data_IF_442564513864
#
_entry.id   IF_442564513864
#
_cell.length_a   1.000
_cell.length_b   1.000
_cell.length_c   1.000
_cell.angle_alpha   90.00
_cell.angle_beta   90.00
_cell.angle_gamma   90.00
#
_symmetry.space_group_name_H-M   'P 1'
#
loop_
_entity.id
_entity.type
_entity.pdbx_description
1 polymer ?
#
# COMPACT_ATOMS: atom_id res chain seq x y z
N UNK A 1 2.33 17.29 31.37
CA UNK A 1 1.30 16.25 31.90
C UNK A 1 1.10 15.15 31.70
N UNK A 2 0.03 14.56 32.65
CA UNK A 2 -0.15 13.33 32.26
C UNK A 2 -1.49 13.26 31.19
N UNK A 3 -1.08 12.44 30.05
CA UNK A 3 -2.55 12.46 28.95
C UNK A 3 -3.66 12.42 29.64
N UNK A 4 -4.55 12.84 29.98
CA UNK A 4 -5.84 12.87 31.04
C UNK A 4 -6.36 11.85 30.09
N UNK A 5 -6.35 11.90 28.59
CA UNK A 5 -7.45 10.38 28.02
C UNK A 5 -6.72 9.57 26.98
N UNK A 6 -5.04 9.30 27.50
CA UNK A 6 -4.76 8.15 26.89
C UNK A 6 -5.30 7.04 27.54
N UNK A 7 -5.58 5.60 26.99
CA UNK A 7 -6.53 4.19 27.45
C UNK A 7 -5.27 3.79 28.86
N UNK A 8 -6.29 3.61 29.55
CA UNK A 8 -5.56 2.74 30.79
C UNK A 8 -4.44 1.79 30.39
N UNK A 9 -4.41 1.00 29.18
CA UNK A 9 -3.50 -0.28 28.99
C UNK A 9 -2.08 0.33 28.09
N UNK A 10 -2.33 2.27 27.95
CA UNK A 10 -0.97 2.70 26.97
C UNK A 10 0.02 2.00 27.77
N UNK A 11 0.23 2.34 29.06
CA UNK A 11 1.63 1.73 29.81
C UNK A 11 2.04 0.62 29.63
N UNK A 12 1.31 -0.26 30.12
CA UNK A 12 1.00 -1.79 29.70
C UNK A 12 1.92 -1.89 28.19
N UNK A 13 1.43 -1.19 27.42
CA UNK A 13 2.01 -1.53 25.99
C UNK A 13 3.29 -1.56 25.63
N UNK A 14 3.80 0.01 26.24
CA UNK A 14 4.49 0.16 25.93
C UNK A 14 5.73 -0.56 26.32
N UNK A 15 5.17 -1.07 27.77
CA UNK A 15 6.28 -2.16 28.51
C UNK A 15 6.68 -3.40 27.67
N UNK A 16 4.96 -3.76 26.82
CA UNK A 16 5.51 -4.90 26.04
C UNK A 16 6.23 -4.93 24.81
N UNK A 17 6.28 -3.29 24.06
CA UNK A 17 7.12 -2.90 23.02
C UNK A 17 8.60 -2.97 23.15
N UNK A 18 8.90 -2.67 24.21
CA UNK A 18 10.11 -2.58 24.74
C UNK A 18 10.53 -4.15 24.77
N UNK A 19 9.49 -5.02 25.26
CA UNK A 19 10.17 -6.58 25.58
C UNK A 19 10.58 -7.20 24.70
N UNK A 20 9.99 -6.74 23.70
CA UNK A 20 9.64 -7.12 22.22
C UNK A 20 10.63 -6.50 21.73
N UNK A 21 11.97 -5.62 22.07
CA UNK A 21 13.12 -5.41 21.68
C UNK A 21 13.02 -3.88 20.76
N UNK A 22 11.63 -3.27 20.15
CA UNK A 22 11.23 -2.50 19.93
C UNK A 22 11.84 -0.90 20.89
N UNK A 23 12.80 0.19 20.23
CA UNK A 23 13.12 1.55 20.90
C UNK A 23 11.81 2.26 20.86
N UNK A 24 11.37 3.27 21.85
CA UNK A 24 10.59 4.09 22.03
C UNK A 24 10.89 5.11 20.97
N UNK A 25 9.81 6.13 20.21
CA UNK A 25 10.25 6.88 19.41
C UNK A 25 9.49 7.98 19.50
N UNK A 26 9.80 9.25 19.64
CA UNK A 26 8.48 10.38 19.44
C UNK A 26 8.79 11.05 18.34
N UNK A 27 7.79 11.27 17.54
CA UNK A 27 7.83 12.24 16.52
C UNK A 27 6.87 13.41 16.52
N UNK A 28 7.09 14.70 16.30
CA UNK A 28 6.21 15.47 16.24
C UNK A 28 5.31 15.48 15.67
N UNK A 29 4.05 16.14 16.30
CA UNK A 29 2.36 16.30 15.77
C UNK A 29 2.27 16.89 14.46
N UNK A 30 3.03 18.19 14.10
CA UNK A 30 3.16 19.09 12.77
C UNK A 30 4.28 18.24 11.96
N UNK A 31 4.06 17.87 10.75
CA UNK A 31 5.45 17.57 9.92
C UNK A 31 5.21 18.22 8.73
N UNK A 32 5.99 18.29 7.80
CA UNK A 32 5.47 18.33 6.32
C UNK A 32 4.55 17.58 5.93
N UNK A 33 4.09 18.17 4.84
CA UNK A 33 2.64 17.75 4.19
C UNK A 33 3.37 17.13 2.87
N UNK A 34 4.04 17.37 1.93
CA UNK A 34 4.47 16.52 0.95
C UNK A 34 4.69 15.01 0.94
N UNK A 35 5.51 14.62 1.94
CA UNK A 35 5.82 13.33 2.10
C UNK A 35 4.78 12.47 2.23
N UNK A 36 3.49 13.01 2.90
CA UNK A 36 2.20 12.42 2.78
C UNK A 36 1.37 12.28 1.16
N UNK A 37 1.64 13.94 0.83
CA UNK A 37 0.78 13.42 -0.37
C UNK A 37 0.97 13.47 -1.03
N UNK A 38 2.40 12.44 -1.26
CA UNK A 38 3.32 12.00 -2.28
C UNK A 38 2.93 10.34 -2.51
N UNK A 39 2.91 9.93 -0.65
CA UNK A 39 2.86 8.40 -0.49
C UNK A 39 1.84 7.66 0.18
N UNK A 40 0.82 8.73 0.63
CA UNK A 40 -0.01 7.95 1.22
C UNK A 40 -1.33 7.42 0.60
N UNK A 41 -1.55 8.17 -0.86
CA UNK A 41 -2.52 7.19 -1.89
C UNK A 41 -3.70 7.95 -1.62
N UNK A 42 -4.93 7.93 -2.48
CA UNK A 42 -5.86 9.24 -2.84
C UNK A 42 -6.30 8.97 -1.04
N UNK A 43 -7.21 7.84 -1.13
CA UNK A 43 -7.83 7.89 0.74
C UNK A 43 -7.24 8.35 1.57
N UNK A 44 -6.22 8.00 1.67
CA UNK A 44 -5.16 9.10 3.30
C UNK A 44 -5.09 10.78 2.60
N UNK A 45 -4.56 11.11 1.60
CA UNK A 45 -4.59 12.12 1.04
C UNK A 45 -5.87 13.02 1.26
N UNK A 46 -7.05 12.61 1.06
CA UNK A 46 -8.27 13.36 1.86
C UNK A 46 -8.64 13.89 2.43
N UNK A 47 -8.17 12.97 3.79
CA UNK A 47 -8.55 13.03 4.92
C UNK A 47 -7.66 13.77 5.96
N UNK A 48 -6.25 14.18 5.28
CA UNK A 48 -5.46 14.68 5.92
C UNK A 48 -5.55 16.50 6.67
N UNK A 49 -5.43 16.85 7.62
CA UNK A 49 -5.30 18.08 8.23
C UNK A 49 -4.47 18.82 7.33
N UNK A 50 -4.31 19.70 6.55
CA UNK A 50 -3.59 20.97 6.07
C UNK A 50 -3.14 22.33 6.94
N UNK A 51 -2.00 22.69 6.79
CA UNK A 51 -2.00 24.28 7.53
C UNK A 51 -0.82 24.59 7.01
N UNK A 52 -0.04 25.92 7.22
CA UNK A 52 0.45 26.68 6.90
C UNK A 52 1.78 27.21 7.34
N UNK A 53 2.70 27.03 7.87
CA UNK A 53 3.71 27.87 8.44
C UNK A 53 3.57 29.30 8.20
N UNK A 54 4.31 29.74 9.39
CA UNK A 54 4.25 31.48 8.68
C UNK A 54 5.10 32.33 7.65
N UNK A 55 5.65 31.54 7.11
CA UNK A 55 6.37 31.17 5.91
C UNK A 55 6.36 30.51 4.45
N UNK A 56 5.03 30.47 4.81
CA UNK A 56 4.22 29.55 3.27
C UNK A 56 4.50 27.95 3.46
N UNK A 57 5.06 27.35 4.39
CA UNK A 57 5.55 26.17 3.91
C UNK A 57 4.12 24.91 4.15
N UNK A 58 3.74 24.22 3.43
CA UNK A 58 2.89 23.55 3.56
C UNK A 58 2.94 22.48 4.81
N UNK A 59 2.44 22.28 5.88
CA UNK A 59 2.54 21.56 6.41
C UNK A 59 0.77 20.37 7.28
N UNK A 60 1.43 19.65 7.68
CA UNK A 60 -0.16 18.88 8.26
C UNK A 60 -0.21 18.33 9.81
N UNK A 61 -1.59 17.97 10.34
CA UNK A 61 -0.89 17.01 11.36
C UNK A 61 -0.80 15.79 11.15
N UNK A 62 0.13 15.31 11.60
CA UNK A 62 0.40 13.79 11.59
C UNK A 62 -0.56 13.09 11.37
N UNK A 63 -0.92 12.38 10.01
CA UNK A 63 -2.13 11.50 9.75
C UNK A 63 -2.05 9.86 10.25
N UNK A 64 -0.13 9.64 10.63
CA UNK A 64 -0.05 8.67 11.01
C UNK A 64 0.87 8.23 11.05
N UNK A 65 1.85 7.31 12.11
CA UNK A 65 3.35 7.35 12.55
C UNK A 65 4.53 6.72 11.86
N UNK A 66 4.31 5.81 10.80
CA UNK A 66 5.54 5.20 9.53
C UNK A 66 6.06 6.05 8.79
N UNK A 67 5.20 6.75 7.96
CA UNK A 67 6.31 8.12 7.43
C UNK A 67 7.31 9.05 8.75
N UNK A 68 6.75 9.37 9.59
CA UNK A 68 7.76 10.65 10.82
C UNK A 68 8.84 9.37 11.22
N UNK A 69 8.65 8.34 11.44
CA UNK A 69 9.23 7.23 12.09
C UNK A 69 10.32 6.85 11.20
N UNK A 70 10.49 6.84 9.73
CA UNK A 70 11.11 6.19 8.53
C UNK A 70 12.16 7.97 8.60
N UNK A 71 11.07 9.15 8.57
CA UNK A 71 12.55 10.22 8.31
C UNK A 71 13.24 10.75 9.50
N UNK A 72 12.90 9.89 10.68
CA UNK A 72 13.62 10.24 11.82
C UNK A 72 14.91 9.14 12.06
N UNK A 73 14.90 8.21 10.82
CA UNK A 73 15.59 7.35 11.25
C UNK A 73 16.32 7.69 10.08
N UNK A 74 16.10 8.17 8.57
CA UNK A 74 16.90 8.41 7.78
C UNK A 74 17.72 9.31 8.56
N UNK A 75 17.20 10.65 9.35
CA UNK A 75 18.12 11.58 9.86
C UNK A 75 19.28 11.44 11.20
N UNK A 76 18.59 10.31 11.83
CA UNK A 76 19.21 10.47 12.96
C UNK A 76 19.90 8.28 13.42
N UNK A 77 19.60 8.18 12.56
CA UNK A 77 20.14 6.55 12.66
C UNK A 77 21.23 6.08 12.33
N UNK A 78 22.67 5.24 12.87
CA UNK A 78 23.35 4.92 12.30
C UNK A 78 23.12 3.36 12.28
N UNK A 79 23.24 3.17 10.85
CA UNK A 79 23.35 1.98 10.17
C UNK A 79 21.41 0.96 10.96
N UNK A 80 21.05 0.04 10.08
CA UNK A 80 20.21 -0.92 10.02
C UNK A 80 20.73 -2.58 10.54
N UNK A 81 20.06 -3.76 11.24
CA UNK A 81 18.63 -3.29 11.22
C UNK A 81 18.37 -2.49 12.74
N UNK A 82 17.13 -1.91 12.82
CA UNK A 82 16.50 -1.13 13.66
C UNK A 82 14.81 -1.12 14.18
N UNK A 83 14.85 -1.46 15.15
CA UNK A 83 13.01 -1.10 15.56
C UNK A 83 12.57 -0.44 16.05
N UNK A 84 11.50 0.31 16.31
CA UNK A 84 11.15 1.99 16.70
C UNK A 84 9.62 1.72 17.31
N UNK A 85 9.50 1.81 18.13
CA UNK A 85 7.64 1.76 18.57
C UNK A 85 7.12 3.17 18.67
N UNK A 86 6.21 3.20 18.65
CA UNK A 86 5.46 4.72 19.05
C UNK A 86 4.02 4.50 19.51
N UNK A 87 3.74 5.68 20.25
CA UNK A 87 2.33 5.76 20.60
C UNK A 87 2.16 7.11 20.84
N UNK A 88 0.53 7.71 20.32
CA UNK A 88 0.75 8.99 20.08
C UNK A 88 -0.38 9.07 19.26
N UNK A 89 -1.29 10.26 19.41
CA UNK A 89 -2.16 10.89 18.32
C UNK A 89 -2.25 11.49 17.38
N UNK A 90 -2.93 10.65 16.17
CA UNK A 90 -2.96 10.59 14.35
C UNK A 90 -4.24 11.66 14.52
N UNK A 91 -4.50 12.32 13.32
CA UNK A 91 -5.15 13.32 13.17
C UNK A 91 -5.51 12.88 11.32
N UNK A 92 -6.77 12.37 11.62
CA UNK A 92 -7.56 12.46 10.36
C UNK A 92 -8.99 12.48 10.08
N UNK A 93 -9.68 12.99 9.01
CA UNK A 93 -11.24 13.11 8.77
C UNK A 93 -11.73 11.67 8.82
N UNK A 94 -12.45 11.71 9.93
CA UNK A 94 -13.19 10.02 9.95
C UNK A 94 -14.90 10.43 9.32
N UNK A 95 -15.02 9.15 8.66
CA UNK A 95 -16.64 9.76 8.44
C UNK A 95 -17.44 9.20 10.10
N UNK A 96 -16.71 8.30 10.99
CA UNK A 96 -17.29 8.23 12.24
C UNK A 96 -16.17 8.29 13.19
N UNK A 97 -16.43 8.79 14.40
CA UNK A 97 -15.51 9.11 15.46
C UNK A 97 -15.21 10.13 15.45
N UNK A 98 -14.29 10.64 16.27
CA UNK A 98 -13.38 12.28 16.31
C UNK A 98 -12.48 11.58 15.54
N UNK A 99 -11.87 13.19 14.85
CA UNK A 99 -11.11 13.31 14.25
C UNK A 99 -9.33 13.14 14.45
N UNK A 100 -9.12 13.07 16.03
CA UNK A 100 -7.99 12.76 16.68
C UNK A 100 -8.04 11.28 17.51
N UNK A 101 -7.15 10.67 17.47
CA UNK A 101 -7.33 8.94 18.23
C UNK A 101 -5.70 8.49 18.38
N UNK A 102 -5.84 7.93 19.39
CA UNK A 102 -4.44 7.47 19.57
C UNK A 102 -4.21 5.96 18.71
N UNK A 103 -2.75 6.12 17.94
CA UNK A 103 -2.10 4.72 17.63
C UNK A 103 -0.66 4.52 18.12
N UNK A 104 -0.57 3.38 18.27
CA UNK A 104 0.85 2.64 18.77
C UNK A 104 1.11 1.45 17.99
N UNK A 105 2.55 1.16 17.84
CA UNK A 105 2.72 0.37 16.92
C UNK A 105 4.36 -0.13 16.60
N UNK A 106 5.06 -0.88 15.86
CA UNK A 106 6.17 -0.83 15.51
C UNK A 106 6.63 -1.10 14.09
N UNK A 107 7.61 -0.32 13.94
CA UNK A 107 8.32 -0.24 12.67
C UNK A 107 9.58 -0.91 12.71
N UNK A 108 10.05 -2.12 11.73
CA UNK A 108 11.38 -2.66 11.79
C UNK A 108 11.78 -2.49 10.44
N UNK A 109 13.01 -1.49 10.72
CA UNK A 109 13.91 -0.98 9.33
C UNK A 109 14.96 -1.96 9.09
N UNK A 110 14.94 -2.53 7.88
CA UNK A 110 16.93 -2.75 7.27
C UNK A 110 16.77 -4.23 7.97
N UNK A 111 15.57 -5.38 8.35
CA UNK A 111 15.76 -6.40 8.71
C UNK A 111 15.79 -7.22 7.37
N UNK A 112 17.34 -8.05 7.02
CA UNK A 112 17.61 -8.56 5.79
C UNK A 112 16.90 -9.96 5.69
N UNK A 113 16.56 -10.48 6.62
CA UNK A 113 15.70 -11.90 6.94
C UNK A 113 14.35 -11.42 6.96
N UNK A 114 13.71 -10.28 5.24
CA UNK A 114 12.02 -10.04 5.49
C UNK A 114 10.68 -11.16 5.58
N UNK A 115 11.08 -12.65 4.87
CA UNK A 115 10.15 -13.15 5.50
C UNK A 115 10.10 -13.93 7.35
N UNK A 116 11.11 -13.42 8.08
CA UNK A 116 11.62 -13.21 9.58
C UNK A 116 10.53 -12.32 10.13
N UNK A 117 10.99 -11.44 9.82
CA UNK A 117 10.37 -9.77 9.82
C UNK A 117 9.08 -9.70 9.64
N UNK A 118 8.38 -10.12 8.38
CA UNK A 118 6.98 -9.87 8.35
C UNK A 118 6.38 -11.12 9.15
N UNK A 119 6.56 -12.22 9.57
CA UNK A 119 6.52 -12.70 10.36
C UNK A 119 6.10 -12.79 11.50
N UNK A 120 7.19 -12.19 12.21
CA UNK A 120 7.42 -11.38 13.44
C UNK A 120 6.19 -10.14 13.73
N UNK A 121 6.10 -9.08 13.12
CA UNK A 121 4.93 -8.20 13.02
C UNK A 121 3.65 -8.47 12.66
N UNK A 122 3.21 -9.53 11.96
CA UNK A 122 1.89 -10.02 12.47
C UNK A 122 2.49 -10.85 13.91
N UNK A 123 3.00 -12.21 14.40
CA UNK A 123 2.80 -12.49 15.53
C UNK A 123 2.96 -11.23 16.55
N UNK A 124 3.63 -10.32 16.66
CA UNK A 124 3.64 -9.21 17.44
C UNK A 124 2.35 -8.56 17.74
N UNK A 125 1.45 -8.03 16.81
CA UNK A 125 0.09 -7.65 16.67
C UNK A 125 -0.78 -8.35 17.05
N UNK A 126 -0.75 -9.68 16.58
CA UNK A 126 -1.55 -10.69 17.22
C UNK A 126 -1.22 -11.02 19.02
N UNK A 127 -0.55 -11.19 19.18
CA UNK A 127 0.33 -11.16 20.90
C UNK A 127 -0.39 -9.89 21.59
N UNK A 128 -0.12 -9.16 20.88
CA UNK A 128 -0.44 -7.67 21.74
C UNK A 128 -1.82 -7.84 21.72
N UNK A 129 -2.63 -8.30 20.87
CA UNK A 129 -4.21 -8.65 21.16
C UNK A 129 -4.81 -9.68 21.80
N UNK A 130 -4.03 -10.47 21.30
CA UNK A 130 -4.49 -11.61 22.88
C UNK A 130 -3.79 -11.05 24.20
N UNK A 131 -2.95 -10.59 24.65
CA UNK A 131 -2.69 -9.50 26.04
C UNK A 131 -4.02 -9.33 26.18
N UNK A 132 -4.32 -8.13 25.14
CA UNK A 132 -5.60 -7.04 25.97
C UNK A 132 -6.76 -7.02 25.64
N UNK A 133 -7.23 -8.45 25.02
CA UNK A 133 -8.16 -8.79 24.58
C UNK A 133 -8.39 -10.40 24.78
N UNK A 134 -8.15 -11.40 26.47
CA UNK A 134 -7.80 -12.06 26.83
C UNK A 134 -9.41 -12.69 26.52
N UNK A 135 -9.48 -14.34 26.19
CA UNK A 135 -10.29 -15.08 25.85
C UNK A 135 -10.97 -14.86 24.29
N UNK A 136 -10.90 -13.93 23.84
CA UNK A 136 -11.21 -12.93 22.85
C UNK A 136 -10.86 -13.37 20.98
N UNK A 137 -11.52 -13.95 20.63
CA UNK A 137 -11.66 -14.57 19.15
C UNK A 137 -10.70 -13.68 17.96
N UNK A 138 -9.73 -13.74 17.72
CA UNK A 138 -9.26 -12.64 16.41
C UNK A 138 -9.43 -13.24 15.27
N UNK A 139 -9.75 -12.63 13.94
CA UNK A 139 -9.27 -12.83 12.97
C UNK A 139 -8.51 -12.40 12.40
N UNK A 140 -7.72 -12.86 11.89
CA UNK A 140 -6.86 -12.19 10.80
C UNK A 140 -6.70 -12.27 9.42
N UNK A 141 -6.36 -11.61 8.25
CA UNK A 141 -7.03 -11.02 7.36
C UNK A 141 -5.47 -10.46 6.69
N UNK A 142 -4.86 -11.52 5.15
CA UNK A 142 -3.45 -11.59 5.37
C UNK A 142 -3.60 -11.09 3.44
N UNK A 143 -3.10 -10.55 2.80
CA UNK A 143 -2.78 -10.30 1.12
C UNK A 143 -1.35 -9.80 1.25
N UNK A 144 -1.31 -10.26 -0.44
CA UNK A 144 0.37 -9.81 -0.75
C UNK A 144 0.50 -9.15 -2.58
N UNK A 145 1.19 -7.84 -2.09
CA UNK A 145 1.11 -7.10 -3.60
C UNK A 145 2.03 -8.01 -4.33
N UNK A 146 3.20 -8.20 -3.86
CA UNK A 146 4.44 -9.13 -5.04
C UNK A 146 3.86 -10.03 -5.31
N UNK A 147 2.64 -11.09 -4.93
CA UNK A 147 1.99 -11.67 -5.33
C UNK A 147 1.57 -11.59 -6.83
N UNK A 148 0.13 -10.44 -6.42
CA UNK A 148 0.03 -10.16 -7.65
C UNK A 148 0.42 -9.45 -8.46
N UNK A 149 1.58 -8.09 -8.06
CA UNK A 149 2.33 -7.74 -8.71
C UNK A 149 3.10 -8.90 -9.95
N UNK A 150 2.85 -10.28 -9.56
CA UNK A 150 3.90 -10.86 -10.36
C UNK A 150 3.04 -11.70 -11.04
N UNK A 151 1.74 -12.04 -10.43
CA UNK A 151 0.31 -12.28 -11.15
C UNK A 151 0.45 -11.66 -12.86
N UNK A 152 0.22 -10.23 -12.28
CA UNK A 152 -0.09 -8.93 -13.62
C UNK A 152 0.80 -8.87 -13.76
N UNK A 153 2.17 -8.97 -14.03
CA UNK A 153 3.45 -8.95 -14.79
C UNK A 153 3.24 -10.52 -15.93
N UNK A 154 2.98 -11.56 -15.26
CA UNK A 154 2.99 -12.44 -16.18
C UNK A 154 1.82 -12.73 -17.20
N UNK A 155 0.63 -11.98 -17.15
CA UNK A 155 -0.71 -11.94 -18.11
C UNK A 155 -0.24 -11.36 -19.48
N UNK A 156 1.01 -10.74 -19.75
CA UNK A 156 1.86 -9.75 -21.14
C UNK A 156 0.89 -8.63 -21.24
N UNK A 157 0.42 -8.24 -19.73
CA UNK A 157 -0.06 -6.32 -19.91
C UNK A 157 0.42 -5.60 -20.90
N UNK A 158 0.52 -4.70 -21.05
CA UNK A 158 1.46 -3.44 -20.98
C UNK A 158 1.76 -2.78 -20.00
N UNK A 159 2.60 -2.23 -19.84
CA UNK A 159 3.32 -1.51 -18.44
C UNK A 159 2.93 -1.02 -18.01
N UNK A 160 1.61 0.08 -18.64
CA UNK A 160 0.69 1.27 -18.37
C UNK A 160 -0.49 0.82 -17.70
N UNK A 161 -0.79 -0.93 -17.73
CA UNK A 161 -1.75 -1.22 -17.25
C UNK A 161 -1.68 -1.83 -16.51
N UNK A 162 -0.59 -2.62 -16.38
CA UNK A 162 0.05 -3.36 -15.05
C UNK A 162 0.46 -2.26 -13.64
N UNK A 163 1.32 -0.97 -14.25
CA UNK A 163 1.05 -0.04 -12.80
C UNK A 163 -0.15 0.36 -12.78
N UNK A 164 -1.12 0.89 -13.67
CA UNK A 164 -2.76 0.52 -12.98
C UNK A 164 -3.19 -0.42 -12.00
N UNK A 165 -3.26 -1.53 -12.47
CA UNK A 165 -3.68 -2.63 -11.77
C UNK A 165 -3.09 -2.68 -10.09
N UNK A 166 -1.90 -2.60 -9.97
CA UNK A 166 -0.73 -2.72 -9.13
C UNK A 166 -1.24 -1.38 -8.12
N UNK A 167 -1.51 0.16 -9.04
CA UNK A 167 -1.96 0.90 -8.06
C UNK A 167 -3.78 0.71 -7.11
N UNK A 168 -4.24 0.25 -8.00
CA UNK A 168 -5.85 -0.11 -7.90
C UNK A 168 -5.90 -1.04 -6.71
N UNK A 169 -4.63 -2.08 -6.47
CA UNK A 169 -4.58 -2.99 -5.77
C UNK A 169 -4.76 -3.03 -3.90
N UNK A 170 -6.12 -2.72 -3.16
CA UNK A 170 -6.39 -2.46 -2.17
C UNK A 170 -7.54 -1.11 -1.98
N UNK A 171 -8.20 -1.39 -3.08
CA UNK A 171 -9.35 -0.43 -3.49
C UNK A 171 -9.73 -1.18 -4.69
N UNK A 172 -10.75 -2.24 -3.81
CA UNK A 172 -11.58 -3.00 -4.82
C UNK A 172 -12.75 -2.52 -5.93
N UNK A 173 -13.02 -1.62 -5.51
CA UNK A 173 -13.96 -0.50 -6.41
C UNK A 173 -13.46 0.29 -7.83
N UNK A 174 -12.21 0.52 -7.44
CA UNK A 174 -11.27 0.90 -8.81
C UNK A 174 -10.89 0.10 -9.70
N UNK A 175 -10.02 -1.51 -8.96
CA UNK A 175 -9.66 -2.73 -9.44
C UNK A 175 -11.13 -3.27 -10.22
N UNK A 176 -11.84 -3.22 -9.80
CA UNK A 176 -13.19 -3.63 -10.60
C UNK A 176 -13.74 -2.91 -11.99
N UNK A 177 -13.40 -1.71 -11.93
CA UNK A 177 -13.86 -0.30 -12.51
C UNK A 177 -12.77 -0.93 -14.48
N UNK A 178 -11.23 -0.59 -13.57
CA UNK A 178 -10.16 -1.74 -14.21
C UNK A 178 -10.57 -2.61 -15.53
N UNK A 179 -10.84 -3.80 -14.33
CA UNK A 179 -11.13 -5.00 -14.93
C UNK A 179 -12.28 -5.17 -15.99
N UNK A 180 -12.93 -4.14 -15.89
CA UNK A 180 -14.47 -4.16 -16.95
C UNK A 180 -13.88 -3.50 -17.62
N UNK A 181 -13.20 -1.95 -18.09
CA UNK A 181 -12.21 -1.48 -18.98
C UNK A 181 -11.75 -2.73 -19.44
N UNK A 182 -10.86 -3.21 -19.08
CA UNK A 182 -9.59 -4.40 -19.72
C UNK A 182 -11.05 -5.37 -20.77
N UNK A 183 -11.85 -5.98 -20.08
CA UNK A 183 -12.64 -6.60 -20.72
C UNK A 183 -13.91 -6.16 -21.54
N UNK A 184 -13.96 -4.76 -21.59
CA UNK A 184 -15.12 -3.54 -22.69
C UNK A 184 -14.25 -2.42 -23.03
N UNK A 185 -13.06 -2.25 -23.54
CA UNK A 185 -12.32 -1.04 -23.90
C UNK A 185 -12.92 -0.19 -24.61
N UNK A 186 -13.10 0.71 -24.13
CA UNK A 186 -14.11 2.31 -24.49
C UNK A 186 -13.35 2.68 -25.38
N UNK A 187 -13.51 3.02 -26.98
CA UNK A 187 -12.83 3.83 -27.69
C UNK A 187 -12.54 5.48 -27.06
N UNK A 188 -11.35 5.80 -27.52
CA UNK A 188 -10.87 7.02 -27.06
C UNK A 188 -11.58 8.20 -27.33
N UNK A 189 -12.83 8.65 -27.11
CA UNK A 189 -13.61 9.61 -27.55
C UNK A 189 -12.97 11.16 -27.36
N UNK A 190 -12.76 12.32 -28.16
CA UNK A 190 -12.56 13.85 -27.93
C UNK A 190 -11.50 13.77 -28.45
N UNK A 191 -10.72 13.06 -29.13
CA UNK A 191 -9.45 13.70 -29.64
C UNK A 191 -9.86 14.62 -30.90
N UNK A 192 -8.79 15.72 -31.38
CA UNK A 192 -9.28 16.80 -32.99
C UNK A 192 -9.33 15.17 -34.12
N UNK A 193 -10.03 15.45 -35.00
CA UNK A 193 -10.04 14.06 -36.23
C UNK A 193 -8.70 14.44 -36.94
N UNK A 194 -7.66 15.11 -36.77
CA UNK A 194 -6.18 15.27 -37.83
C UNK A 194 -5.54 14.94 -36.55
N UNK A 195 -5.26 14.84 -35.17
CA UNK A 195 -4.95 13.96 -34.18
C UNK A 195 -5.21 12.49 -34.52
N UNK A 196 -6.01 12.59 -34.23
CA UNK A 196 -6.85 10.84 -34.40
C UNK A 196 -6.10 10.08 -35.98
N UNK A 197 -6.56 10.57 -36.77
CA UNK A 197 -6.02 10.07 -38.57
C UNK A 197 -4.23 10.01 -38.24
N UNK A 198 -3.60 10.77 -37.95
CA UNK A 198 -1.91 11.36 -37.63
C UNK A 198 -1.78 9.94 -36.67
N UNK A 199 -2.59 9.61 -35.64
CA UNK A 199 -1.80 8.80 -34.73
C UNK A 199 -2.56 6.99 -34.95
N UNK A 200 -3.35 7.07 -36.03
CA UNK A 200 -4.14 6.24 -36.88
C UNK A 200 -3.12 5.79 -37.72
N UNK A 201 -2.39 6.34 -38.59
CA UNK A 201 -1.66 6.09 -39.17
C UNK A 201 -0.57 5.96 -38.74
N UNK A 202 -0.20 5.92 -37.78
CA UNK A 202 1.62 5.68 -37.28
C UNK A 202 2.35 7.17 -37.68
N UNK A 203 2.20 8.15 -38.23
CA UNK A 203 2.77 9.40 -38.55
C UNK A 203 3.42 9.75 -37.50
N UNK A 204 4.02 9.49 -36.61
CA UNK A 204 4.66 10.43 -35.65
C UNK A 204 5.54 11.99 -35.62
N UNK A 205 5.78 11.87 -37.12
CA UNK A 205 6.69 13.39 -37.46
C UNK A 205 5.57 14.41 -37.64
N UNK A 206 4.55 13.85 -38.59
CA UNK A 206 3.46 14.43 -38.70
C UNK A 206 2.38 14.99 -37.30
N UNK A 207 2.48 14.09 -36.86
CA UNK A 207 1.99 14.38 -35.47
C UNK A 207 2.46 15.54 -34.41
N UNK A 208 3.66 15.34 -33.76
CA UNK A 208 4.88 16.07 -33.57
C UNK A 208 4.74 17.44 -34.21
N UNK A 209 4.67 17.63 -35.77
CA UNK A 209 4.48 18.84 -36.21
C UNK A 209 3.19 19.51 -36.26
N UNK A 210 2.13 18.66 -36.22
CA UNK A 210 0.84 19.38 -35.98
C UNK A 210 0.76 19.72 -34.36
N UNK A 211 0.84 19.08 -33.33
CA UNK A 211 0.71 19.85 -32.03
C UNK A 211 1.68 20.93 -31.77
N UNK A 212 3.03 20.99 -32.52
CA UNK A 212 3.93 22.20 -32.59
C UNK A 212 2.84 23.14 -33.10
N UNK A 213 2.51 23.11 -34.38
CA UNK A 213 1.88 24.39 -35.19
C UNK A 213 0.50 24.82 -34.30
N UNK A 214 0.41 23.89 -33.95
CA UNK A 214 -1.48 24.01 -32.53
C UNK A 214 -0.64 24.82 -30.94
N UNK A 215 0.27 24.50 -30.85
CA UNK A 215 0.52 25.13 -29.59
C UNK A 215 1.75 26.65 -29.65
N UNK A 216 1.87 26.77 -31.17
CA UNK A 216 2.48 28.29 -31.71
C UNK A 216 1.09 29.19 -32.06
N UNK A 217 -0.16 28.51 -32.55
CA UNK A 217 -1.10 29.13 -33.20
C UNK A 217 -2.02 29.47 -31.74
N UNK A 218 -1.64 28.76 -31.03
CA UNK A 218 -2.85 29.32 -29.63
C UNK A 218 -1.64 29.93 -28.57
N UNK A 219 -0.62 30.49 -29.04
CA UNK A 219 0.26 30.95 -27.64
C UNK A 219 0.90 30.64 -26.95
N UNK A 220 0.25 28.82 -26.73
CA UNK A 220 0.90 27.96 -26.01
C UNK A 220 2.20 28.19 -25.24
N UNK A 221 2.77 28.19 -26.87
CA UNK A 221 4.04 27.80 -27.03
C UNK A 221 5.49 28.52 -25.69
N UNK A 222 5.19 29.23 -25.59
CA UNK A 222 6.25 30.19 -24.83
C UNK A 222 6.16 30.06 -23.35
N UNK A 223 5.08 28.91 -22.71
CA UNK A 223 4.42 28.93 -21.28
C UNK A 223 3.97 27.52 -21.34
N UNK A 224 4.91 26.58 -22.25
CA UNK A 224 3.83 25.01 -21.91
C UNK A 224 5.28 24.51 -20.99
N UNK A 225 4.08 23.75 -20.14
CA UNK A 225 5.21 22.66 -19.60
C UNK A 225 5.66 21.30 -19.74
N UNK A 226 5.69 21.03 -21.63
CA UNK A 226 5.82 19.96 -22.54
C UNK A 226 5.45 20.72 -23.09
N UNK A 227 6.88 19.11 -24.35
CA UNK A 227 7.23 19.57 -25.45
C UNK A 227 6.29 18.89 -26.56
N UNK A 228 5.91 19.49 -27.74
CA UNK A 228 5.15 18.52 -28.96
C UNK A 228 5.44 16.88 -28.54
N UNK A 229 6.91 16.57 -28.55
CA UNK A 229 7.26 15.44 -28.10
C UNK A 229 6.70 14.72 -27.07
N UNK A 230 6.65 15.49 -26.35
CA UNK A 230 6.26 14.64 -25.12
C UNK A 230 4.94 14.67 -25.49
N UNK A 231 3.66 15.17 -25.57
CA UNK A 231 2.63 15.12 -26.29
C UNK A 231 2.38 14.32 -26.47
N UNK A 232 2.97 14.21 -27.67
CA UNK A 232 2.66 13.14 -29.14
C UNK A 232 3.16 11.54 -28.42
N UNK A 233 4.23 11.78 -27.80
CA UNK A 233 4.29 10.13 -26.86
C UNK A 233 3.35 10.44 -25.98
N UNK A 234 2.67 10.88 -25.23
CA UNK A 234 1.44 11.09 -24.30
C UNK A 234 0.38 10.50 -25.18
N UNK A 235 -0.15 11.05 -26.16
CA UNK A 235 -1.24 10.81 -26.72
C UNK A 235 -0.83 8.97 -27.34
N UNK A 236 0.11 9.14 -28.05
CA UNK A 236 0.08 7.53 -28.23
C UNK A 236 0.24 6.42 -27.16
N UNK A 237 0.76 6.71 -25.89
CA UNK A 237 0.90 6.05 -24.83
C UNK A 237 -0.90 5.41 -24.62
N UNK A 238 -1.43 7.14 -24.04
CA UNK A 238 -3.04 7.19 -23.95
C UNK A 238 -3.84 6.14 -25.24
N UNK A 239 -3.56 6.18 -26.69
CA UNK A 239 -4.45 5.70 -27.26
C UNK A 239 -4.03 4.21 -27.09
N UNK A 240 -2.76 3.58 -27.15
CA UNK A 240 -2.35 2.08 -26.65
C UNK A 240 -3.04 1.73 -25.79
N UNK A 241 -2.92 2.22 -24.57
CA UNK A 241 -3.81 2.14 -23.19
C UNK A 241 -5.10 1.95 -23.29
N UNK A 242 -6.07 2.50 -24.26
CA UNK A 242 -7.53 3.00 -24.65
C UNK A 242 -7.65 1.65 -25.44
N UNK A 243 -6.93 1.05 -26.06
CA UNK A 243 -7.41 -0.12 -27.24
C UNK A 243 -6.87 -1.44 -26.61
N UNK A 244 -5.88 -1.18 -25.45
CA UNK A 244 -5.26 -2.47 -24.78
C UNK A 244 -6.38 -3.21 -24.25
N UNK A 245 -6.83 -4.65 -24.66
CA UNK A 245 -7.58 -5.73 -24.34
C UNK A 245 -6.78 -6.70 -23.67
N UNK A 246 -7.57 -7.22 -22.56
CA UNK A 246 -6.65 -8.73 -22.27
C UNK A 246 -7.73 -9.26 -22.81
N UNK A 247 -7.04 -10.97 -23.13
CA UNK A 247 -7.53 -12.08 -23.92
C UNK A 247 -8.51 -12.17 -22.69
N UNK A 248 -9.18 -12.61 -23.73
CA UNK A 248 -10.01 -13.45 -22.57
C UNK A 248 -9.49 -14.72 -21.51
N UNK A 249 -8.90 -15.16 -22.00
CA UNK A 249 -8.18 -15.93 -21.25
C UNK A 249 -7.12 -15.53 -19.71
N UNK A 250 -6.59 -14.78 -20.11
CA UNK A 250 -5.83 -13.92 -19.22
C UNK A 250 -6.46 -12.84 -17.93
N UNK A 251 -7.80 -12.49 -18.69
CA UNK A 251 -8.68 -12.24 -17.62
C UNK A 251 -9.83 -13.48 -16.65
N UNK A 252 -9.78 -14.20 -17.26
CA UNK A 252 -10.31 -15.20 -16.39
C UNK A 252 -9.24 -15.33 -15.47
N UNK A 253 -7.95 -16.02 -15.54
CA UNK A 253 -6.95 -16.41 -15.26
C UNK A 253 -6.68 -14.98 -13.65
N UNK A 254 -6.68 -14.15 -13.88
CA UNK A 254 -6.40 -12.42 -13.03
C UNK A 254 -7.92 -12.81 -12.45
N UNK A 255 -9.26 -12.68 -12.61
CA UNK A 255 -10.34 -13.31 -11.62
C UNK A 255 -10.05 -14.36 -10.99
N UNK A 256 -9.72 -15.67 -11.33
CA UNK A 256 -9.61 -16.80 -10.18
C UNK A 256 -8.55 -16.56 -9.26
N UNK A 257 -7.52 -15.60 -9.90
CA UNK A 257 -6.83 -15.47 -8.64
C UNK A 257 -7.30 -14.76 -7.34
N UNK A 258 -7.87 -13.31 -8.10
CA UNK A 258 -8.76 -12.45 -6.97
C UNK A 258 -9.75 -13.52 -6.07
N UNK A 259 -10.29 -14.17 -7.15
CA UNK A 259 -11.07 -15.27 -6.15
C UNK A 259 -10.83 -16.17 -4.96
N UNK A 260 -9.31 -16.22 -4.89
CA UNK A 260 -8.49 -16.73 -3.60
C UNK A 260 -8.77 -16.48 -2.53
N UNK A 261 -9.75 -16.86 -1.92
CA UNK A 261 -10.06 -17.08 0.09
C UNK A 261 -9.58 -17.93 0.48
N UNK A 262 -9.19 -18.34 1.31
CA UNK A 262 -8.51 -19.43 2.19
C UNK A 262 -7.90 -19.40 2.95
N UNK A 263 -7.58 -20.44 4.12
CA UNK A 263 -7.31 -20.44 4.95
C UNK A 263 -5.47 -19.96 4.81
N UNK A 264 -4.50 -19.48 5.35
CA UNK A 264 -2.96 -19.27 5.03
C UNK A 264 -2.00 -20.49 4.95
N UNK A 265 -2.72 -22.02 5.57
CA UNK A 265 -1.96 -22.95 5.51
C UNK A 265 -2.02 -23.40 4.31
N UNK A 266 -3.00 -23.49 3.44
CA UNK A 266 -3.39 -23.70 2.21
C UNK A 266 -2.75 -23.06 0.79
N UNK A 267 -2.51 -21.65 1.15
CA UNK A 267 -2.81 -20.44 0.59
C UNK A 267 -1.35 -21.11 -0.40
N UNK A 268 0.04 -21.64 -0.08
CA UNK A 268 1.15 -21.84 -0.98
C UNK A 268 0.81 -22.93 -1.93
N UNK A 269 -0.11 -24.14 -1.31
CA UNK A 269 -0.49 -24.79 -2.46
C UNK A 269 -1.36 -24.48 -3.41
N UNK A 270 -2.57 -23.57 -3.14
CA UNK A 270 -3.25 -23.00 -3.80
C UNK A 270 -2.36 -22.19 -5.18
N UNK A 271 -1.63 -21.30 -4.48
CA UNK A 271 -0.77 -20.25 -5.70
C UNK A 271 0.11 -21.45 -6.26
N UNK A 272 0.78 -22.62 -6.16
CA UNK A 272 1.46 -23.02 -6.58
C UNK A 272 0.77 -23.87 -7.73
N UNK A 273 -0.46 -24.17 -7.30
CA UNK A 273 -1.60 -25.00 -8.24
C UNK A 273 -1.95 -24.17 -9.36
N UNK A 274 -2.84 -22.98 -8.76
CA UNK A 274 -2.62 -22.35 -10.02
C UNK A 274 -2.03 -21.53 -10.86
N UNK A 275 -0.29 -21.34 -10.67
CA UNK A 275 0.43 -20.97 -11.28
C UNK A 275 0.86 -22.00 -12.26
N UNK A 276 1.27 -23.15 -11.82
CA UNK A 276 1.11 -24.62 -12.72
C UNK A 276 0.15 -24.90 -13.53
N UNK A 277 -1.21 -24.79 -12.84
CA UNK A 277 -2.16 -24.96 -14.28
C UNK A 277 -2.22 -23.48 -15.36
N UNK A 278 -2.21 -22.62 -14.83
CA UNK A 278 -2.32 -21.38 -16.00
C UNK A 278 -0.67 -21.46 -16.55
N UNK A 279 0.26 -21.92 -16.24
CA UNK A 279 1.72 -21.85 -16.99
C UNK A 279 2.42 -20.77 -16.42
N UNK A 280 2.34 -19.96 -15.48
CA UNK A 280 2.57 -18.90 -14.71
C UNK A 280 3.71 -19.29 -13.77
N UNK A 281 4.97 -18.36 -14.29
CA UNK A 281 6.26 -18.28 -13.33
C UNK A 281 5.91 -17.52 -12.52
N UNK A 282 5.36 -17.53 -11.05
CA UNK A 282 5.93 -16.62 -9.82
C UNK A 282 7.20 -16.09 -9.30
N UNK A 283 7.93 -17.02 -9.57
CA UNK A 283 9.27 -16.82 -9.28
C UNK A 283 9.44 -16.38 -7.90
N UNK A 284 10.31 -15.01 -7.59
CA UNK A 284 10.95 -15.02 -6.16
C UNK A 284 9.48 -14.64 -5.47
N UNK A 285 8.30 -13.90 -6.21
CA UNK A 285 7.18 -13.46 -5.00
C UNK A 285 6.93 -15.05 -4.18
N UNK A 286 6.66 -15.90 -4.99
CA UNK A 286 5.99 -17.37 -4.25
C UNK A 286 7.35 -18.39 -3.72
N UNK A 287 8.05 -18.02 -3.92
CA UNK A 287 9.36 -18.19 -2.81
C UNK A 287 9.22 -17.14 -1.57
N UNK A 288 9.12 -16.05 -1.67
CA UNK A 288 9.08 -15.23 -0.70
C UNK A 288 8.07 -15.52 0.23
N UNK A 289 6.64 -15.28 -0.13
CA UNK A 289 5.21 -16.61 0.37
C UNK A 289 5.45 -17.19 0.89
N UNK A 290 5.89 -18.40 0.44
CA UNK A 290 6.09 -19.51 0.80
C UNK A 290 7.38 -19.36 2.25
N UNK A 291 8.18 -18.66 2.03
CA UNK A 291 9.23 -18.58 3.39
C UNK A 291 8.45 -17.55 4.67
N UNK A 292 7.50 -16.75 4.44
CA UNK A 292 6.85 -16.18 5.03
C UNK A 292 6.14 -17.24 6.02
N UNK A 293 5.68 -18.20 5.17
CA UNK A 293 4.61 -19.04 5.65
C UNK A 293 5.34 -19.70 6.83
N UNK A 294 6.47 -20.11 5.97
CA UNK A 294 7.22 -21.08 6.96
C UNK A 294 8.08 -20.32 7.99
N UNK A 295 8.19 -18.87 8.03
CA UNK A 295 8.48 -18.65 9.15
C UNK A 295 7.82 -18.00 10.35
N UNK A 296 6.19 -17.54 9.91
CA UNK A 296 5.09 -17.71 10.92
C UNK A 296 4.97 -19.14 11.41
N UNK A 297 5.12 -20.15 10.89
CA UNK A 297 4.69 -21.79 11.46
C UNK A 297 5.78 -21.53 12.46
N UNK A 298 6.99 -21.26 12.41
CA UNK A 298 7.96 -21.31 12.83
C UNK A 298 8.00 -20.73 14.61
N UNK A 299 7.12 -19.35 14.44
CA UNK A 299 6.88 -18.98 15.68
C UNK A 299 5.50 -19.53 16.28
N UNK A 300 4.77 -20.79 15.89
CA UNK A 300 4.14 -21.40 16.30
C UNK A 300 3.08 -20.70 15.96
N UNK A 301 2.59 -19.85 14.74
CA UNK A 301 1.33 -18.60 15.04
C UNK A 301 0.41 -20.12 14.03
N UNK A 302 -0.68 -20.43 14.47
CA UNK A 302 -1.83 -21.21 13.64
C UNK A 302 -1.97 -20.42 12.56
N UNK A 303 -1.66 -21.06 11.51
CA UNK A 303 -2.39 -20.66 9.93
C UNK A 303 -3.61 -20.87 9.55
N UNK A 304 -4.44 -21.78 10.37
CA UNK A 304 -5.71 -22.22 10.00
C UNK A 304 -6.27 -20.89 10.08
N UNK A 305 -6.01 -19.99 11.30
CA UNK A 305 -6.90 -18.84 11.82
C UNK A 305 -6.63 -17.63 10.91
N UNK A 306 -5.35 -17.90 10.39
CA UNK A 306 -5.52 -16.53 9.31
C UNK A 306 -5.88 -16.93 7.86
N UNK A 307 -6.57 -16.27 7.51
CA UNK A 307 -7.11 -15.91 6.18
C UNK A 307 -6.35 -15.57 5.12
N UNK A 308 -6.06 -16.03 4.12
CA UNK A 308 -4.95 -15.56 2.61
C UNK A 308 -6.07 -14.90 1.83
N UNK A 309 -6.31 -13.84 1.73
CA UNK A 309 -6.78 -12.89 0.18
C UNK A 309 -6.53 -12.63 -0.38
N UNK A 310 -6.32 -12.91 -1.88
CA UNK A 310 -5.57 -12.59 -2.93
C UNK A 310 -6.03 -11.02 -3.89
N UNK A 311 -7.42 -10.84 -3.26
CA UNK A 311 -7.59 -9.51 -3.67
C UNK A 311 -7.82 -8.47 -2.67
N UNK A 312 -7.23 -8.92 -1.31
CA UNK A 312 -6.70 -8.01 -0.25
C UNK A 312 -5.45 -7.19 -0.48
N UNK A 313 -5.88 -6.01 -1.13
CA UNK A 313 -4.04 -4.73 -0.60
C UNK A 313 -4.34 -4.21 0.88
N UNK A 314 -4.00 -3.05 0.96
CA UNK A 314 -4.66 -1.86 1.68
C UNK A 314 -4.42 -0.20 0.75
N UNK A 315 -4.96 0.79 0.78
CA UNK A 315 -5.20 1.68 0.29
C UNK A 315 -4.13 3.02 0.27
N UNK A 316 -3.02 2.08 1.31
CA UNK A 316 -1.60 3.08 1.14
C UNK A 316 -0.46 2.71 -0.12
N UNK A 317 -0.10 3.38 -0.46
CA UNK A 317 0.46 3.43 -2.09
C UNK A 317 2.14 2.59 -1.75
N UNK A 318 2.30 3.12 -0.62
CA UNK A 318 3.73 2.63 0.17
C UNK A 318 3.90 1.13 0.26
N UNK A 319 3.39 0.46 0.90
CA UNK A 319 2.97 -1.03 0.49
C UNK A 319 3.76 -1.44 -0.66
N UNK A 320 4.41 -2.65 -0.28
CA UNK A 320 5.14 -3.73 -1.24
C UNK A 320 5.20 -4.97 -1.52
N UNK A 321 4.95 -5.59 -0.61
CA UNK A 321 4.54 -7.00 -0.19
C UNK A 321 3.15 -7.37 0.61
N UNK A 322 3.61 -8.22 1.87
CA UNK A 322 2.99 -8.47 2.85
C UNK A 322 1.89 -7.30 2.84
N UNK A 323 0.73 -7.79 3.43
CA UNK A 323 -0.21 -6.84 3.82
C UNK A 323 -1.10 -7.55 4.90
N UNK A 324 -1.78 -6.86 6.36
CA UNK A 324 -2.16 -7.90 6.89
C UNK A 324 -3.05 -6.60 8.01
N UNK A 325 -4.85 -7.48 8.26
CA UNK A 325 -4.96 -6.57 9.33
C UNK A 325 -5.57 -7.85 10.33
N UNK A 326 -5.88 -7.51 11.52
CA UNK A 326 -6.32 -7.87 12.95
C UNK A 326 -7.68 -7.44 13.30
N UNK A 327 -8.81 -8.13 13.70
CA UNK A 327 -10.25 -7.73 13.91
C UNK A 327 -10.53 -8.94 15.10
N UNK A 328 -11.88 -8.30 15.63
CA UNK A 328 -12.82 -9.53 16.68
C UNK A 328 -12.96 -10.02 15.10
N UNK A 329 -13.42 -11.78 15.45
CA UNK A 329 -14.10 -12.46 14.88
C UNK A 329 -15.81 -12.08 15.02
N UNK A 330 -16.06 -11.83 13.67
CA UNK A 330 -17.37 -11.29 13.52
C UNK A 330 -17.47 -10.22 13.70
N UNK A 331 -16.75 -8.81 13.76
CA UNK A 331 -16.62 -7.58 13.71
C UNK A 331 -15.64 -7.11 12.69
N UNK A 332 -16.49 -5.95 11.75
CA UNK A 332 -15.76 -5.73 10.98
C UNK A 332 -14.65 -4.25 11.27
N UNK A 333 -14.27 -3.80 12.89
CA UNK A 333 -13.87 -2.93 13.47
C UNK A 333 -12.46 -3.49 13.07
N UNK A 334 -11.09 -3.31 12.24
CA UNK A 334 -10.06 -3.19 12.57
C UNK A 334 -9.35 -3.12 14.02
N UNK A 335 -8.62 -3.54 14.79
CA UNK A 335 -7.87 -3.41 15.52
C UNK A 335 -6.49 -3.10 15.55
N UNK A 336 -5.75 -3.91 14.75
CA UNK A 336 -4.50 -3.84 13.91
C UNK A 336 -4.40 -3.86 12.75
N UNK A 337 -3.26 -3.26 12.00
CA UNK A 337 -3.17 -3.50 10.30
C UNK A 337 -1.85 -3.14 9.86
N UNK A 338 -1.23 -3.70 8.89
CA UNK A 338 0.58 -3.55 9.07
C UNK A 338 1.13 -3.97 7.62
N UNK A 339 1.46 -4.12 7.50
CA UNK A 339 2.14 -4.44 5.73
C UNK A 339 3.88 -4.06 5.60
N UNK A 340 4.52 -4.45 4.68
CA UNK A 340 5.48 -4.64 3.79
C UNK A 340 6.00 -3.28 2.78
N UNK A 341 7.03 -2.44 3.22
CA UNK A 341 7.33 -0.95 2.55
C UNK A 341 8.39 -0.68 1.96
N UNK A 342 8.97 -1.54 1.21
CA UNK A 342 10.48 -1.64 1.02
C UNK A 342 11.13 -0.52 0.28
N UNK A 343 9.94 0.27 -0.32
CA UNK A 343 10.35 1.56 -1.21
C UNK A 343 10.11 2.89 -0.78
N UNK A 344 9.42 2.75 0.36
CA UNK A 344 9.38 4.08 1.86
C UNK A 344 10.87 4.77 1.67
N UNK A 345 11.87 4.32 2.22
CA UNK A 345 12.83 5.06 2.73
C UNK A 345 13.48 5.68 1.64
N UNK A 346 13.62 5.04 0.58
CA UNK A 346 14.41 5.45 -0.54
C UNK A 346 13.05 6.53 -1.38
N UNK A 347 12.41 6.23 -1.24
CA UNK A 347 10.96 7.40 -1.62
C UNK A 347 11.26 8.30 -0.91
N UNK A 348 11.87 8.45 0.59
CA UNK A 348 11.53 9.75 1.55
C UNK A 348 13.31 10.43 1.41
N UNK A 349 14.09 9.64 0.37
CA UNK A 349 15.29 9.97 0.66
C UNK A 349 16.35 9.62 1.12
N UNK A 350 16.01 7.98 1.53
CA UNK A 350 17.21 7.33 2.06
C UNK A 350 18.66 7.05 1.20
N UNK A 351 19.96 6.88 0.70
CA UNK A 351 20.72 6.48 0.10
C UNK A 351 20.94 5.10 0.03
N UNK A 352 20.70 4.22 0.58
CA UNK A 352 20.73 2.66 0.03
C UNK A 352 19.08 2.43 0.13
N UNK A 353 18.77 1.12 -0.36
CA UNK A 353 17.27 0.71 0.29
C UNK A 353 17.22 0.02 1.37
N UNK A 354 16.32 0.32 1.80
CA UNK A 354 15.98 -0.14 3.55
C UNK A 354 14.59 -1.38 3.72
N UNK A 355 15.23 -2.39 3.60
CA UNK A 355 13.42 -3.30 3.56
C UNK A 355 13.08 -3.03 4.94
N UNK A 356 11.12 -2.75 4.83
CA UNK A 356 11.11 -2.39 6.32
C UNK A 356 9.38 -2.79 6.01
N UNK A 357 9.02 -3.32 7.54
CA UNK A 357 7.48 -3.68 7.64
C UNK A 357 7.16 -3.38 9.27
N UNK A 358 6.05 -2.86 9.33
CA UNK A 358 6.10 -2.63 10.62
C UNK A 358 3.76 -2.85 10.33
N UNK A 359 3.73 -2.13 11.76
CA UNK A 359 2.11 -2.25 11.95
C UNK A 359 1.89 -1.37 12.81
N UNK A 360 0.24 -0.80 12.92
CA UNK A 360 0.18 -0.24 14.03
C UNK A 360 -1.52 -0.60 14.68
N UNK A 361 -1.51 -0.31 15.73
CA UNK A 361 -2.89 -0.23 16.47
C UNK A 361 -3.94 0.75 16.82
N UNK A 362 -4.85 0.30 16.34
CA UNK A 362 -5.97 1.67 16.96
C UNK A 362 -6.58 1.42 18.13
N UNK A 363 -6.24 2.37 18.67
CA UNK A 363 -6.45 2.01 20.17
C UNK A 363 -7.90 2.71 21.31
N UNK A 364 -8.28 3.69 20.08
CA UNK A 364 -9.55 3.69 20.80
C UNK A 364 -10.62 2.37 20.34
N UNK A 365 -10.47 1.50 19.08
CA UNK A 365 -11.29 0.56 18.98
C UNK A 365 -10.76 -0.57 19.76
N UNK A 366 -9.60 -0.66 19.98
CA UNK A 366 -9.33 -1.78 21.56
C UNK A 366 -10.00 -1.43 22.89
N UNK A 367 -9.98 -0.33 22.92
CA UNK A 367 -10.44 0.42 24.37
C UNK A 367 -11.82 -0.03 24.30
N UNK A 368 -12.92 0.68 23.26
CA UNK A 368 -14.14 0.01 22.73
C UNK A 368 -14.69 -1.76 22.53
N UNK A 369 -13.65 -1.99 22.35
CA UNK A 369 -13.38 -4.21 22.82
C UNK A 369 -13.53 -3.95 24.30
N UNK A 370 -12.39 -3.69 24.95
CA UNK A 370 -12.05 -4.18 25.87
C UNK A 370 -13.68 -3.58 26.81
N UNK A 371 -14.29 -2.53 26.93
CA UNK A 371 -15.68 -2.08 27.70
C UNK A 371 -16.77 -3.56 27.24
N UNK A 372 -16.81 -4.19 26.28
CA UNK A 372 -17.92 -5.09 26.04
C UNK A 372 -16.94 -6.55 26.82
#
# INVERSE_FOLDING_TARGET
>A
MPLINMPDFAGALLDDFAARGAARVDTPVIQPAEPFLDMAGEDLRRRIFLTESETGESLCLRPEFTIPVCLSHIENATGTPKRYAYLGEVFRQRREGGNEFYQAGIEDLGEPATARADARAINDAIGILHKLLPGRPLTVTLGDQAVFEAVVKTLGLPSGWQRRLIQAFGDSTHLDQLLKTLASPQTAHGLDPAVEALLSSGDEAGLIAHLDRTMEDTGYSTNASRSPREIAARLKEKLALAETRLDGAALLLLREFLSLELPLSEAAAALTGFADAAGLSLGAALAGFEARIAALANLGVDLTRITYRAAFGRPLDYYTGLVFEVALTGEPAVLAGGGRFDRLLTLLGAKDTIPAVGFSLWLDRIELARAR
#
